data_IF_341391937245
#
_entry.id   IF_341391937245
#
_cell.length_a   1.000
_cell.length_b   1.000
_cell.length_c   1.000
_cell.angle_alpha   90.00
_cell.angle_beta   90.00
_cell.angle_gamma   90.00
#
_symmetry.space_group_name_H-M   'P 1'
#
loop_
_entity.id
_entity.type
_entity.pdbx_description
1 polymer ?
#
# COMPACT_ATOMS: atom_id res chain seq x y z
N UNK A 1 -2.17 31.49 57.21
CA UNK A 1 -2.87 30.93 55.75
C UNK A 1 -2.14 30.90 54.74
N UNK A 2 -1.56 29.84 54.57
CA UNK A 2 -0.45 29.93 53.71
C UNK A 2 -1.47 29.64 52.10
N UNK A 3 -1.08 30.67 51.39
CA UNK A 3 -1.69 30.41 49.41
C UNK A 3 -0.67 29.92 48.97
N UNK A 4 -0.97 28.69 48.76
CA UNK A 4 -0.14 27.90 47.88
C UNK A 4 -0.28 27.78 46.02
N UNK A 5 0.46 28.83 45.55
CA UNK A 5 0.33 28.95 44.24
C UNK A 5 0.54 28.46 43.27
N UNK A 6 -0.42 27.38 42.47
CA UNK A 6 -0.02 26.26 41.93
C UNK A 6 0.09 26.68 40.41
N UNK A 7 0.93 26.42 40.23
CA UNK A 7 1.63 26.89 38.68
C UNK A 7 1.67 25.72 38.11
N UNK A 8 0.28 26.00 36.83
CA UNK A 8 -0.13 24.97 36.30
C UNK A 8 0.92 25.48 34.88
N UNK A 9 1.83 24.88 34.41
CA UNK A 9 2.81 24.85 33.36
C UNK A 9 2.19 24.32 32.12
N UNK A 10 1.47 24.80 31.41
CA UNK A 10 0.86 24.80 29.83
C UNK A 10 2.02 24.34 28.68
N UNK A 11 2.16 23.20 28.42
CA UNK A 11 3.80 22.78 27.73
C UNK A 11 2.73 23.27 26.27
N UNK A 12 3.06 24.33 25.85
CA UNK A 12 2.63 24.53 24.35
C UNK A 12 3.50 23.90 23.42
N UNK A 13 3.06 22.58 23.23
CA UNK A 13 3.44 22.12 21.79
C UNK A 13 3.44 23.17 20.34
N UNK A 14 4.76 24.01 20.34
CA UNK A 14 4.83 24.02 19.19
C UNK A 14 4.63 23.54 17.82
N UNK A 15 3.65 23.77 17.15
CA UNK A 15 3.91 22.52 15.93
C UNK A 15 4.54 23.83 15.55
N UNK A 16 6.08 23.66 14.62
CA UNK A 16 6.70 24.48 13.97
C UNK A 16 6.43 23.92 12.60
N UNK A 17 5.00 24.42 12.05
CA UNK A 17 5.50 24.51 10.29
C UNK A 17 6.71 24.90 9.84
N UNK A 18 7.62 23.48 9.11
CA UNK A 18 9.08 23.31 8.63
C UNK A 18 8.53 23.77 7.27
N UNK A 19 8.84 25.15 6.67
CA UNK A 19 8.80 25.09 5.34
C UNK A 19 9.66 24.25 5.07
N UNK A 20 9.53 22.87 4.32
CA UNK A 20 9.81 22.33 3.45
C UNK A 20 9.58 22.98 1.99
N UNK A 21 10.90 22.59 1.09
CA UNK A 21 10.57 22.96 0.15
C UNK A 21 10.28 21.96 -1.43
N UNK A 22 9.45 21.99 -2.23
CA UNK A 22 9.25 21.09 -2.86
C UNK A 22 9.87 20.09 -3.22
N UNK A 23 8.86 18.82 -2.94
CA UNK A 23 9.90 17.47 -2.98
C UNK A 23 10.45 17.36 -1.78
N UNK A 24 10.82 17.91 -0.78
CA UNK A 24 11.52 17.62 0.54
C UNK A 24 10.67 16.61 1.46
N UNK A 25 11.18 16.28 2.28
CA UNK A 25 10.67 14.98 2.98
C UNK A 25 11.46 15.12 4.40
N UNK A 26 10.64 15.09 5.29
CA UNK A 26 10.77 14.29 6.57
C UNK A 26 10.24 13.01 7.45
N UNK A 27 11.02 11.76 7.57
CA UNK A 27 10.19 11.21 8.14
C UNK A 27 11.08 11.00 9.21
N UNK A 28 9.25 11.00 10.39
CA UNK A 28 10.00 11.14 12.10
C UNK A 28 9.22 9.91 12.45
N UNK A 29 10.10 9.12 13.08
CA UNK A 29 9.66 7.34 13.56
C UNK A 29 9.87 6.80 14.90
N UNK A 30 8.73 6.59 15.90
CA UNK A 30 8.50 6.00 16.63
C UNK A 30 8.20 4.76 17.17
N UNK A 31 9.92 3.84 17.43
CA UNK A 31 9.74 2.31 17.73
C UNK A 31 8.78 2.00 19.02
N UNK A 32 7.88 1.42 19.00
CA UNK A 32 7.75 1.34 20.30
C UNK A 32 8.17 -0.21 21.50
N UNK A 33 8.67 0.16 22.07
CA UNK A 33 9.11 -0.98 23.03
C UNK A 33 10.67 -0.97 22.82
N UNK A 34 11.14 -0.48 21.90
CA UNK A 34 12.80 -0.68 21.04
C UNK A 34 13.74 1.13 21.82
N UNK A 35 14.50 1.23 22.57
CA UNK A 35 15.51 2.41 22.79
C UNK A 35 16.65 3.00 21.90
N UNK A 36 17.04 1.45 21.43
CA UNK A 36 18.25 1.72 20.74
C UNK A 36 18.74 0.86 19.18
N UNK A 37 19.00 0.78 17.78
CA UNK A 37 19.10 0.27 16.86
C UNK A 37 19.18 0.44 15.41
N UNK A 38 18.73 0.36 14.42
CA UNK A 38 19.06 0.07 13.14
C UNK A 38 17.52 0.66 12.53
N UNK A 39 17.24 1.27 11.94
CA UNK A 39 16.22 1.68 10.86
C UNK A 39 16.75 1.60 9.80
N UNK A 40 16.66 0.84 8.53
CA UNK A 40 16.44 0.87 6.97
C UNK A 40 15.29 1.58 6.56
N UNK A 41 15.43 2.95 6.31
CA UNK A 41 14.54 3.15 4.60
C UNK A 41 15.29 2.43 3.14
N UNK A 42 13.99 1.39 2.81
CA UNK A 42 14.20 0.69 1.92
C UNK A 42 13.21 1.04 0.63
N UNK A 43 13.43 0.84 -0.52
CA UNK A 43 12.49 0.70 -1.45
C UNK A 43 12.67 -0.61 -2.45
N UNK A 44 11.57 -0.86 -3.74
CA UNK A 44 11.32 -2.31 -4.42
C UNK A 44 12.70 -2.62 -5.24
N UNK A 45 13.18 -3.10 -5.06
CA UNK A 45 14.48 -3.44 -6.48
C UNK A 45 13.65 -4.00 -7.70
N UNK A 46 14.25 -3.02 -8.30
CA UNK A 46 13.10 -2.96 -9.67
C UNK A 46 13.68 -4.30 -10.14
N UNK A 47 14.57 -4.89 -10.09
CA UNK A 47 14.99 -6.40 -10.38
C UNK A 47 13.99 -7.42 -10.13
N UNK A 48 13.23 -6.96 -9.38
CA UNK A 48 12.15 -7.88 -8.41
C UNK A 48 12.45 -8.91 -7.77
N UNK A 49 13.56 -8.84 -6.71
CA UNK A 49 14.67 -9.48 -5.73
C UNK A 49 14.64 -8.60 -4.65
N UNK A 50 13.14 -8.71 -3.92
CA UNK A 50 13.83 -8.05 -2.65
C UNK A 50 13.77 -6.48 -2.41
N UNK A 51 14.30 -6.02 -1.21
CA UNK A 51 14.34 -4.57 -1.41
C UNK A 51 15.82 -3.52 -1.52
N UNK A 52 16.07 -3.08 -1.03
CA UNK A 52 17.35 -2.03 -1.56
C UNK A 52 17.06 -1.06 -0.21
N UNK A 53 17.88 -0.95 0.63
CA UNK A 53 17.93 0.07 1.12
C UNK A 53 18.78 1.02 0.67
N UNK A 54 18.16 2.28 0.68
CA UNK A 54 18.40 3.80 0.59
C UNK A 54 19.31 4.95 1.18
N UNK A 55 19.05 4.41 2.78
CA UNK A 55 19.34 5.27 3.89
C UNK A 55 19.04 4.38 4.96
N UNK A 56 20.23 4.66 6.42
CA UNK A 56 20.20 3.79 7.33
C UNK A 56 20.78 4.77 8.40
N UNK A 57 19.32 4.70 9.26
CA UNK A 57 19.69 5.54 10.56
C UNK A 57 19.50 4.90 12.10
N UNK A 58 20.26 5.94 12.94
CA UNK A 58 19.44 5.03 14.63
C UNK A 58 18.72 5.36 14.98
N UNK A 59 18.39 4.54 16.05
CA UNK A 59 17.26 4.29 16.75
C UNK A 59 17.96 5.50 17.96
N UNK A 60 17.56 6.64 18.74
CA UNK A 60 17.81 7.12 20.16
C UNK A 60 16.31 7.02 20.69
N UNK A 61 16.14 6.44 21.52
CA UNK A 61 15.34 6.77 22.87
C UNK A 61 13.83 6.30 21.90
N UNK A 62 14.40 5.38 21.44
CA UNK A 62 12.88 5.35 20.64
C UNK A 62 12.77 5.79 19.02
N UNK A 63 13.47 7.03 18.95
CA UNK A 63 12.98 7.33 17.79
C UNK A 63 14.22 7.57 16.43
N UNK A 64 13.36 7.78 15.50
CA UNK A 64 14.72 8.18 14.08
C UNK A 64 14.12 9.35 13.42
N UNK A 65 14.93 9.82 12.91
CA UNK A 65 14.38 11.00 11.27
C UNK A 65 15.15 10.51 10.54
N UNK A 66 14.34 10.42 9.25
CA UNK A 66 15.01 10.37 8.20
C UNK A 66 14.55 11.50 7.41
N UNK A 67 15.74 12.52 6.68
CA UNK A 67 15.03 13.89 5.78
C UNK A 67 15.76 13.78 4.34
N UNK A 68 15.06 13.79 3.53
CA UNK A 68 15.75 13.67 1.85
C UNK A 68 14.88 14.64 0.62
N UNK A 69 15.09 14.12 -0.47
CA UNK A 69 14.03 14.64 -1.16
C UNK A 69 13.79 13.52 -2.41
N UNK A 70 12.14 13.58 -3.06
CA UNK A 70 11.65 12.50 -3.75
C UNK A 70 11.58 13.75 -5.14
N UNK A 71 11.26 12.97 -6.00
CA UNK A 71 10.33 13.64 -7.45
C UNK A 71 9.17 13.65 -7.48
N UNK A 72 8.31 12.39 -6.98
CA UNK A 72 6.94 11.46 -6.89
C UNK A 72 6.54 11.11 -5.88
N UNK A 73 5.87 10.42 -5.18
CA UNK A 73 5.15 9.70 -4.31
C UNK A 73 5.66 8.48 -4.55
N UNK A 74 6.34 7.16 -3.97
CA UNK A 74 6.39 6.35 -4.50
C UNK A 74 6.11 4.74 -3.26
N UNK A 75 6.05 3.76 -3.18
CA UNK A 75 5.74 3.02 -1.89
C UNK A 75 7.63 2.48 -1.63
N UNK A 76 7.54 2.98 -0.52
CA UNK A 76 8.72 2.41 0.56
C UNK A 76 8.46 1.57 1.33
N UNK A 77 9.89 1.20 2.26
CA UNK A 77 9.58 0.39 3.65
C UNK A 77 10.25 0.65 4.54
N UNK A 78 9.65 1.08 5.56
CA UNK A 78 10.47 0.95 7.35
C UNK A 78 11.47 -0.28 7.61
N UNK A 79 12.47 -0.57 7.58
CA UNK A 79 13.14 -2.01 8.43
C UNK A 79 13.94 -1.55 9.50
N UNK A 80 13.39 -2.33 10.35
CA UNK A 80 14.29 -2.37 11.46
C UNK A 80 15.22 -3.44 12.18
N UNK A 81 16.21 -3.39 12.20
CA UNK A 81 17.19 -4.56 12.35
C UNK A 81 16.47 -5.08 13.08
N UNK A 82 17.02 -6.49 13.15
CA UNK A 82 16.36 -7.68 13.79
C UNK A 82 15.02 -7.96 14.29
N UNK A 83 13.86 -7.04 13.59
CA UNK A 83 12.50 -7.19 13.55
C UNK A 83 11.91 -7.58 12.15
N UNK A 84 11.38 -8.67 11.90
CA UNK A 84 10.88 -9.55 11.01
C UNK A 84 9.52 -8.58 10.62
N UNK A 85 9.19 -8.09 9.02
CA UNK A 85 8.70 -7.68 8.49
C UNK A 85 8.57 -6.19 8.39
N UNK A 86 8.16 -5.55 7.53
CA UNK A 86 8.61 -4.20 6.89
C UNK A 86 7.24 -3.05 6.66
N UNK A 87 7.59 -2.63 7.28
CA UNK A 87 6.46 -1.14 7.40
C UNK A 87 6.12 -0.10 6.08
N UNK A 88 5.18 -0.81 5.16
CA UNK A 88 4.87 0.25 4.02
C UNK A 88 4.45 1.70 4.19
N UNK A 89 4.96 2.30 3.50
CA UNK A 89 4.69 4.00 3.05
C UNK A 89 4.70 4.53 2.09
N UNK A 90 4.07 5.72 1.76
CA UNK A 90 3.95 6.78 0.91
C UNK A 90 5.20 7.11 1.21
N UNK A 91 6.34 7.40 0.36
CA UNK A 91 7.43 8.38 0.54
C UNK A 91 7.10 9.36 -0.46
N UNK A 92 6.99 10.53 -0.17
CA UNK A 92 5.74 11.81 -0.96
C UNK A 92 7.00 13.02 -0.29
N UNK A 93 6.69 14.50 -0.99
CA UNK A 93 7.28 15.28 -0.60
C UNK A 93 6.33 16.08 1.23
N UNK A 94 6.77 15.99 2.56
CA UNK A 94 5.93 16.77 3.48
C UNK A 94 6.34 16.16 4.85
N UNK A 95 6.10 16.29 5.98
CA UNK A 95 6.26 15.43 7.15
C UNK A 95 5.38 14.24 7.20
N UNK A 96 6.24 12.89 7.38
CA UNK A 96 5.44 11.57 7.24
C UNK A 96 5.76 11.32 8.82
N UNK A 97 5.02 10.52 9.65
CA UNK A 97 5.22 10.20 11.40
C UNK A 97 4.82 8.49 10.73
N UNK A 98 5.55 8.28 11.24
CA UNK A 98 5.70 6.53 11.30
C UNK A 98 5.91 5.81 12.60
N UNK A 99 4.58 5.08 13.07
CA UNK A 99 4.55 4.34 14.34
C UNK A 99 4.60 2.95 14.28
N UNK A 100 5.84 2.89 14.73
CA UNK A 100 6.84 0.71 14.57
C UNK A 100 6.00 -0.04 15.83
N UNK A 101 5.17 -0.98 15.13
CA UNK A 101 4.99 -1.89 16.82
C UNK A 101 5.64 -3.12 16.00
N UNK A 102 7.01 -2.93 16.59
CA UNK A 102 7.89 -4.02 16.49
C UNK A 102 7.19 -5.58 17.25
N UNK A 103 6.76 -5.61 17.46
CA UNK A 103 5.85 -6.76 18.05
C UNK A 103 4.70 -7.51 17.47
N UNK A 104 3.85 -6.56 16.23
CA UNK A 104 3.13 -6.52 15.53
C UNK A 104 3.48 -5.58 14.41
N UNK A 105 4.16 -6.36 13.41
CA UNK A 105 4.50 -5.01 12.20
C UNK A 105 3.41 -4.21 11.20
N UNK A 106 2.80 -5.26 11.60
CA UNK A 106 1.14 -5.44 10.99
C UNK A 106 0.21 -3.83 11.38
N UNK A 107 0.15 -3.66 12.83
CA UNK A 107 -0.03 -2.47 13.45
C UNK A 107 0.63 -0.85 13.61
N UNK A 108 1.51 -0.94 12.86
CA UNK A 108 2.59 0.30 12.56
C UNK A 108 1.34 0.89 11.59
N UNK A 109 1.79 2.65 11.62
CA UNK A 109 0.98 3.23 10.63
C UNK A 109 2.04 4.04 10.31
N UNK A 110 1.80 4.88 9.20
CA UNK A 110 1.94 6.48 8.50
C UNK A 110 1.07 7.09 8.51
N UNK A 111 1.37 8.46 8.88
CA UNK A 111 0.77 9.45 8.64
C UNK A 111 1.68 10.83 8.24
N UNK A 112 0.68 11.94 8.54
CA UNK A 112 1.27 13.26 8.27
C UNK A 112 0.80 13.98 7.34
N UNK A 113 0.84 13.12 5.77
CA UNK A 113 0.84 13.42 4.51
C UNK A 113 -0.67 13.05 4.05
N UNK A 114 -1.35 13.30 3.23
CA UNK A 114 -2.65 13.00 2.43
C UNK A 114 -2.51 11.87 1.83
N UNK A 115 -1.23 11.15 1.51
CA UNK A 115 -1.23 10.15 0.95
C UNK A 115 -1.36 8.57 1.90
N UNK A 116 -0.06 8.92 3.02
CA UNK A 116 -0.25 8.20 4.06
C UNK A 116 -1.18 8.29 5.15
N UNK A 117 -1.87 8.85 5.69
CA UNK A 117 -3.50 9.51 6.16
C UNK A 117 -4.10 8.34 4.89
N UNK A 118 -4.22 8.36 3.86
CA UNK A 118 -5.48 7.28 3.65
C UNK A 118 -4.42 6.01 3.17
N UNK A 119 -3.37 5.94 3.21
CA UNK A 119 -3.06 4.43 3.25
C UNK A 119 -3.41 4.24 4.08
N UNK A 120 -3.61 4.48 5.64
CA UNK A 120 -3.37 3.97 6.76
C UNK A 120 -5.17 3.62 6.99
N UNK A 121 -5.90 4.99 6.61
CA UNK A 121 -7.48 4.32 6.52
C UNK A 121 -7.74 3.16 6.04
N UNK A 122 -7.42 2.86 4.29
CA UNK A 122 -7.62 1.93 3.57
C UNK A 122 -6.94 0.79 4.20
N UNK A 123 -5.65 0.66 4.74
CA UNK A 123 -5.19 -0.62 5.52
C UNK A 123 -6.25 -1.01 6.72
N UNK A 124 -6.58 -0.05 7.44
CA UNK A 124 -7.64 -0.31 8.60
C UNK A 124 -8.63 -0.90 8.39
N UNK A 125 -9.27 -0.61 6.90
CA UNK A 125 -10.52 -0.96 6.57
C UNK A 125 -10.39 -2.38 5.95
N UNK A 126 -9.64 -2.41 5.03
CA UNK A 126 -9.26 -3.61 4.59
C UNK A 126 -8.99 -4.92 5.49
N UNK A 127 -8.50 -4.75 6.64
CA UNK A 127 -7.99 -5.51 8.16
C UNK A 127 -9.53 -5.74 8.77
N UNK A 128 -10.41 -4.87 8.90
CA UNK A 128 -11.18 -4.85 9.41
C UNK A 128 -12.61 -5.76 8.64
N UNK A 129 -12.12 -6.01 6.96
CA UNK A 129 -13.14 -6.49 6.20
C UNK A 129 -12.80 -7.85 6.40
N UNK A 130 -11.36 -8.06 6.25
CA UNK A 130 -10.76 -9.46 6.37
C UNK A 130 -11.06 -10.37 7.53
N UNK A 131 -10.96 -9.44 8.53
CA UNK A 131 -11.02 -9.78 10.00
C UNK A 131 -12.69 -10.76 9.75
N UNK A 132 -13.69 -9.93 10.09
CA UNK A 132 -15.54 -10.06 9.48
C UNK A 132 -15.24 -11.51 8.36
N UNK A 133 -13.92 -11.46 7.36
CA UNK A 133 -14.63 -13.00 6.31
C UNK A 133 -13.49 -14.06 6.64
N UNK A 134 -12.70 -13.76 7.87
CA UNK A 134 -11.92 -15.14 8.31
C UNK A 134 -12.50 -16.20 8.28
N UNK A 135 -13.70 -16.25 9.53
CA UNK A 135 -14.70 -17.21 9.53
C UNK A 135 -14.79 -18.15 8.34
N UNK A 136 -15.52 -17.70 7.54
CA UNK A 136 -15.99 -18.22 6.34
C UNK A 136 -15.19 -18.85 5.09
N UNK A 137 -13.49 -17.95 5.40
CA UNK A 137 -12.33 -18.55 4.39
C UNK A 137 -11.97 -20.16 5.62
N UNK A 138 -11.79 -19.76 6.34
CA UNK A 138 -11.62 -21.15 6.98
C UNK A 138 -12.56 -22.11 7.24
N UNK A 139 -13.87 -21.90 6.93
CA UNK A 139 -14.89 -22.94 7.08
C UNK A 139 -14.80 -23.67 5.83
N UNK A 140 -14.66 -22.56 4.84
CA UNK A 140 -14.33 -22.99 3.34
C UNK A 140 -13.18 -23.97 2.97
N UNK A 141 -12.11 -23.84 3.85
CA UNK A 141 -10.78 -24.08 3.37
C UNK A 141 -10.95 -25.85 4.38
N UNK A 142 -11.44 -25.79 5.36
CA UNK A 142 -11.93 -26.85 6.00
C UNK A 142 -12.62 -27.94 5.02
N UNK A 143 -13.88 -27.56 4.63
CA UNK A 143 -14.97 -28.36 4.35
C UNK A 143 -13.94 -28.63 2.54
N UNK A 144 -13.68 -27.73 2.02
CA UNK A 144 -12.93 -28.40 0.78
C UNK A 144 -11.32 -28.87 0.52
N UNK A 145 -10.81 -28.93 1.13
CA UNK A 145 -9.38 -29.85 1.74
C UNK A 145 -9.19 -30.66 0.85
N UNK A 146 -10.07 -32.04 1.21
CA UNK A 146 -9.61 -33.12 0.67
C UNK A 146 -10.13 -33.36 -0.94
N UNK A 147 -11.37 -32.26 -1.45
CA UNK A 147 -11.99 -32.30 -2.53
C UNK A 147 -10.78 -31.12 -3.62
N UNK A 148 -10.36 -30.16 -2.83
CA UNK A 148 -9.16 -29.50 -3.46
C UNK A 148 -8.08 -30.12 -3.69
N UNK A 149 -7.44 -31.30 -3.05
CA UNK A 149 -6.47 -32.08 -3.39
C UNK A 149 -7.06 -33.06 -4.05
N UNK A 150 -7.63 -33.55 -4.64
CA UNK A 150 -8.12 -34.84 -5.18
C UNK A 150 -8.93 -34.25 -6.66
N UNK A 151 -9.19 -32.83 -6.73
CA UNK A 151 -9.10 -32.55 -8.06
C UNK A 151 -8.32 -31.85 -8.69
N UNK A 152 -6.88 -31.54 -7.79
CA UNK A 152 -5.42 -31.26 -8.20
C UNK A 152 -4.73 -32.50 -8.70
N UNK A 153 -4.64 -33.86 -8.42
CA UNK A 153 -4.29 -34.42 -8.67
C UNK A 153 -5.18 -34.78 -9.87
N UNK A 154 -6.22 -35.29 -10.10
CA UNK A 154 -6.92 -35.71 -10.98
C UNK A 154 -7.12 -35.18 -12.26
N UNK A 155 -6.50 -33.24 -11.93
CA UNK A 155 -6.64 -31.92 -12.92
C UNK A 155 -7.69 -32.18 -13.07
N UNK A 156 -8.85 -32.34 -12.33
CA UNK A 156 -10.49 -32.09 -12.10
C UNK A 156 -10.62 -30.50 -12.62
N UNK A 157 -10.68 -30.34 -13.72
CA UNK A 157 -10.94 -28.58 -14.29
C UNK A 157 -12.61 -27.81 -13.49
N UNK A 158 -13.62 -28.86 -13.73
CA UNK A 158 -14.89 -28.89 -13.41
C UNK A 158 -14.99 -28.48 -11.87
N UNK A 159 -14.26 -29.34 -10.91
CA UNK A 159 -14.48 -29.09 -9.63
C UNK A 159 -13.52 -27.90 -8.98
N UNK A 160 -12.28 -28.17 -10.02
CA UNK A 160 -11.68 -26.43 -9.54
C UNK A 160 -12.14 -25.17 -9.67
N UNK A 161 -13.27 -25.21 -10.97
CA UNK A 161 -13.53 -23.83 -11.32
C UNK A 161 -14.90 -23.63 -10.54
N UNK A 162 -15.69 -24.71 -9.97
CA UNK A 162 -16.27 -24.50 -9.49
C UNK A 162 -15.99 -24.24 -7.72
N UNK A 163 -14.91 -24.67 -7.16
CA UNK A 163 -14.50 -24.11 -5.75
C UNK A 163 -14.05 -22.99 -5.94
N UNK A 164 -13.51 -22.75 -7.36
CA UNK A 164 -12.83 -20.92 -7.04
C UNK A 164 -14.10 -19.91 -7.08
N UNK A 165 -15.01 -20.34 -7.64
CA UNK A 165 -16.42 -19.02 -8.08
C UNK A 165 -16.94 -19.58 -6.82
N UNK A 166 -17.14 -20.59 -5.59
CA UNK A 166 -17.50 -20.79 -4.25
C UNK A 166 -16.38 -19.53 -3.39
N UNK A 167 -15.08 -19.51 -3.72
CA UNK A 167 -14.45 -18.73 -3.00
C UNK A 167 -14.55 -17.18 -3.43
N UNK A 168 -14.45 -17.02 -4.65
CA UNK A 168 -14.59 -15.85 -4.94
C UNK A 168 -15.73 -14.87 -4.80
N UNK A 169 -16.81 -15.87 -4.48
CA UNK A 169 -17.73 -15.32 -3.51
C UNK A 169 -17.69 -14.88 -2.35
N UNK A 170 -17.26 -15.69 -1.62
CA UNK A 170 -16.23 -14.92 -0.06
C UNK A 170 -15.59 -14.08 0.04
N UNK A 171 -14.36 -14.40 -0.91
CA UNK A 171 -13.83 -12.57 -1.23
C UNK A 171 -14.59 -11.49 -1.47
N UNK A 172 -15.57 -11.69 -2.14
CA UNK A 172 -16.29 -10.60 -2.63
C UNK A 172 -16.30 -9.37 -1.81
N UNK A 173 -16.58 -8.59 -0.93
CA UNK A 173 -15.80 -7.80 0.12
C UNK A 173 -14.77 -7.38 0.19
N UNK A 174 -13.88 -7.86 0.35
CA UNK A 174 -12.59 -7.21 0.19
C UNK A 174 -12.03 -6.42 -1.66
N UNK A 175 -12.62 -7.61 -2.34
CA UNK A 175 -12.51 -7.55 -3.85
C UNK A 175 -13.56 -6.13 -4.11
N UNK A 176 -14.57 -6.15 -4.04
CA UNK A 176 -15.41 -4.43 -3.91
C UNK A 176 -14.85 -3.68 -3.42
N UNK A 177 -14.46 -3.28 -2.10
CA UNK A 177 -13.26 -2.61 -1.09
C UNK A 177 -12.13 -2.16 -2.12
N UNK A 178 -11.87 -2.77 -2.68
CA UNK A 178 -10.40 -2.38 -3.26
C UNK A 178 -10.55 -2.11 -4.79
N UNK A 179 -11.42 -2.90 -5.41
CA UNK A 179 -11.20 -2.00 -7.07
C UNK A 179 -12.88 -1.10 -7.22
N UNK A 180 -13.54 -1.19 -5.81
CA UNK A 180 -13.71 0.42 -6.14
C UNK A 180 -13.29 1.39 -5.12
N UNK A 181 -12.71 1.38 -4.56
CA UNK A 181 -12.12 2.35 -4.36
C UNK A 181 -11.50 3.86 -4.90
N UNK A 182 -11.03 3.33 -5.72
CA UNK A 182 -10.84 4.53 -6.98
C UNK A 182 -11.90 4.98 -7.27
N UNK A 183 -13.00 5.14 -7.43
CA UNK A 183 -14.24 5.74 -7.72
C UNK A 183 -14.50 6.65 -6.82
N UNK A 184 -13.94 6.22 -5.86
CA UNK A 184 -14.24 7.06 -4.91
C UNK A 184 -13.34 8.26 -3.90
N UNK A 185 -12.46 8.05 -4.30
CA UNK A 185 -10.66 8.29 -3.71
C UNK A 185 -9.93 8.91 -4.65
N UNK A 186 -10.47 9.49 -5.64
CA UNK A 186 -9.86 9.89 -7.36
C UNK A 186 -8.29 10.63 -7.45
N UNK A 187 -8.50 10.69 -5.96
CA UNK A 187 -7.04 11.95 -5.70
C UNK A 187 -6.10 10.93 -4.76
N UNK A 188 -6.32 9.74 -4.17
CA UNK A 188 -5.29 9.17 -3.35
C UNK A 188 -4.50 8.12 -4.38
N UNK A 189 -3.49 8.23 -4.03
CA UNK A 189 -2.29 7.89 -4.76
C UNK A 189 -2.57 6.08 -4.63
N UNK A 190 -3.03 5.80 -3.99
CA UNK A 190 -4.13 4.06 -3.95
C UNK A 190 -4.58 3.62 -4.73
N UNK A 191 -5.24 4.77 -5.26
CA UNK A 191 -6.24 4.73 -5.54
C UNK A 191 -5.45 4.48 -8.04
N UNK A 192 -4.20 5.15 -7.57
CA UNK A 192 -3.66 5.05 -9.10
C UNK A 192 -2.70 3.48 -9.17
N UNK A 193 -2.21 3.57 -7.71
CA UNK A 193 -1.47 2.02 -7.69
C UNK A 193 -2.68 1.09 -8.23
N UNK A 194 -4.22 0.81 -7.27
CA UNK A 194 -4.95 0.04 -8.11
C UNK A 194 -5.63 0.00 -9.43
N UNK A 195 -5.80 1.10 -9.86
CA UNK A 195 -6.18 1.45 -11.56
C UNK A 195 -4.61 0.73 -12.20
N UNK A 196 -3.94 1.10 -12.06
CA UNK A 196 -2.56 0.47 -12.63
C UNK A 196 -2.40 -1.51 -12.41
N UNK A 197 -2.85 -1.73 -11.25
CA UNK A 197 -2.86 -3.50 -10.86
C UNK A 197 -4.39 -3.97 -12.19
N UNK A 198 -5.16 -2.74 -11.77
CA UNK A 198 -6.97 -3.82 -13.18
C UNK A 198 -6.33 -3.10 -14.00
N UNK A 199 -5.15 -2.42 -14.43
CA UNK A 199 -5.00 -2.26 -16.01
C UNK A 199 -4.44 -3.11 -16.89
N UNK A 200 -3.30 -3.95 -15.88
CA UNK A 200 -2.96 -5.49 -16.47
C UNK A 200 -3.89 -6.85 -16.27
N UNK A 201 -4.98 -6.43 -15.56
CA UNK A 201 -6.06 -7.93 -15.68
C UNK A 201 -7.00 -7.67 -16.64
N UNK A 202 -7.38 -8.82 -17.54
CA UNK A 202 -8.38 -8.35 -18.67
C UNK A 202 -10.23 -8.05 -18.00
N UNK A 203 -10.62 -8.38 -17.02
CA UNK A 203 -11.59 -8.61 -16.12
C UNK A 203 -11.84 -7.22 -16.21
N UNK A 204 -10.87 -6.11 -16.11
CA UNK A 204 -11.59 -4.72 -15.99
C UNK A 204 -11.50 -3.76 -17.33
N UNK A 205 -11.05 -4.93 -17.95
CA UNK A 205 -10.70 -3.91 -18.99
C UNK A 205 -11.76 -2.94 -19.93
N UNK A 206 -13.08 -2.75 -19.61
CA UNK A 206 -14.18 -1.89 -19.93
C UNK A 206 -13.89 -0.78 -19.06
N UNK A 207 -13.70 -1.09 -17.63
CA UNK A 207 -14.06 0.29 -16.64
C UNK A 207 -12.15 0.63 -16.25
N UNK A 208 -10.98 0.54 -16.93
CA UNK A 208 -9.84 0.82 -16.50
C UNK A 208 -9.78 2.47 -17.78
N UNK A 209 -10.55 2.80 -18.90
CA UNK A 209 -10.38 4.03 -19.31
C UNK A 209 -11.14 5.16 -18.26
N UNK A 210 -12.06 4.74 -18.03
CA UNK A 210 -13.09 5.71 -17.15
C UNK A 210 -12.46 6.04 -15.83
N UNK A 211 -12.08 4.65 -15.33
CA UNK A 211 -11.28 5.02 -13.87
C UNK A 211 -9.84 6.11 -14.00
N UNK A 212 -9.16 5.78 -15.22
CA UNK A 212 -8.45 6.63 -15.41
C UNK A 212 -8.33 8.22 -15.63
N UNK A 213 -9.07 8.10 -16.15
CA UNK A 213 -9.62 9.55 -16.90
C UNK A 213 -10.04 10.31 -15.52
N UNK A 214 -11.40 9.22 -14.50
CA UNK A 214 -11.45 10.29 -13.32
C UNK A 214 -10.55 10.42 -12.10
N UNK A 215 -8.83 9.89 -12.45
CA UNK A 215 -7.72 10.10 -11.69
C UNK A 215 -7.89 11.86 -11.26
N UNK A 216 -7.13 12.35 -10.34
CA UNK A 216 -6.59 13.54 -10.48
C UNK A 216 -5.22 13.68 -11.36
N UNK A 217 -5.18 14.72 -11.60
CA UNK A 217 -4.15 15.22 -12.75
C UNK A 217 -2.52 14.97 -12.62
N UNK A 218 -2.50 15.37 -11.38
CA UNK A 218 -1.02 15.19 -10.44
C UNK A 218 -1.09 13.22 -10.65
N UNK A 219 -1.86 12.77 -10.33
CA UNK A 219 -1.61 11.11 -10.31
C UNK A 219 -1.47 10.72 -11.68
N UNK A 220 -1.65 10.81 -12.43
CA UNK A 220 -1.81 10.94 -13.85
C UNK A 220 -0.51 11.11 -14.58
N UNK A 221 0.68 11.57 -14.06
CA UNK A 221 1.90 12.48 -13.75
C UNK A 221 2.66 11.50 -13.20
N UNK A 222 2.42 10.77 -12.24
CA UNK A 222 3.24 9.40 -11.62
C UNK A 222 4.19 8.55 -12.72
N UNK A 223 4.58 7.83 -12.18
CA UNK A 223 5.35 6.36 -12.60
C UNK A 223 3.85 5.37 -13.11
N UNK A 224 3.38 5.22 -11.94
CA UNK A 224 2.08 4.16 -12.16
C UNK A 224 0.86 4.90 -12.89
N UNK A 225 0.57 6.32 -12.90
CA UNK A 225 -0.66 7.05 -13.81
C UNK A 225 0.29 6.39 -15.38
N UNK A 226 1.19 7.24 -15.81
CA UNK A 226 1.67 6.88 -16.83
C UNK A 226 2.07 5.41 -17.22
N UNK A 227 2.36 4.69 -16.55
CA UNK A 227 2.19 2.77 -17.05
C UNK A 227 0.76 2.69 -17.22
N UNK A 228 -0.46 3.15 -16.55
CA UNK A 228 -1.50 2.58 -17.08
C UNK A 228 -2.06 3.51 -18.35
N UNK A 229 -1.40 4.81 -18.54
CA UNK A 229 -1.87 5.32 -19.78
C UNK A 229 -0.72 4.50 -20.97
N UNK A 230 0.08 4.17 -20.77
CA UNK A 230 0.96 3.14 -21.90
C UNK A 230 0.18 1.89 -22.07
N UNK A 231 -0.40 1.35 -20.73
CA UNK A 231 -1.23 0.28 -20.91
C UNK A 231 -2.37 0.29 -21.50
N UNK A 232 -3.39 1.21 -21.74
CA UNK A 232 -4.51 1.99 -22.69
C UNK A 232 -3.95 2.20 -23.69
N UNK A 233 -2.83 3.02 -24.37
CA UNK A 233 -2.63 3.07 -25.65
C UNK A 233 -2.09 1.96 -26.48
N UNK A 234 -1.57 0.90 -25.78
CA UNK A 234 -0.93 -0.38 -26.05
C UNK A 234 -2.44 -0.87 -27.10
N UNK A 235 -3.53 -1.26 -25.82
CA UNK A 235 -4.94 -1.75 -26.40
C UNK A 235 -5.95 -1.19 -27.05
N UNK A 236 -5.53 0.09 -27.53
CA UNK A 236 -6.14 0.94 -28.90
C UNK A 236 -5.80 0.94 -29.69
N UNK A 237 -4.45 0.50 -29.96
CA UNK A 237 -3.68 0.06 -31.26
C UNK A 237 -4.45 -0.96 -31.99
N UNK A 238 -4.53 -1.05 -33.04
CA UNK A 238 -5.17 -2.00 -33.99
C UNK A 238 -4.00 -3.51 -34.35
N UNK A 239 -4.52 -4.56 -33.40
CA UNK A 239 -3.80 -5.75 -33.67
C UNK A 239 -2.97 -5.85 -34.92
N UNK A 240 -1.15 -5.79 -35.24
CA UNK A 240 -0.98 -5.64 -36.92
C UNK A 240 -1.49 -6.61 -37.04
N UNK A 241 -1.67 -6.53 -38.45
CA UNK A 241 -2.03 -7.88 -39.03
C UNK A 241 -1.13 -9.34 -39.45
N UNK A 242 -1.56 -10.51 -39.03
CA UNK A 242 0.16 -10.54 -39.08
C UNK A 242 0.58 -10.96 -40.69
N UNK A 243 1.81 -10.90 -40.42
CA UNK A 243 2.88 -10.79 -41.78
C UNK A 243 2.11 -11.85 -42.96
N UNK A 244 2.12 -11.81 -44.63
CA UNK A 244 1.93 -12.05 -45.41
C UNK A 244 2.53 -13.27 -45.20
N UNK A 245 2.26 -14.84 -44.76
CA UNK A 245 3.31 -16.00 -45.27
C UNK A 245 4.24 -15.74 -46.88
N UNK A 246 5.43 -15.62 -46.28
CA UNK A 246 5.92 -15.99 -47.62
C UNK A 246 5.99 -17.19 -48.71
N UNK A 247 5.78 -17.04 -49.85
CA UNK A 247 5.52 -18.13 -50.57
C UNK A 247 6.54 -18.43 -51.21
#
# INVERSE_FOLDING_TARGET
MKKILLLVTVAVVLFSCKNLGEGEYEITGNVKGMKTGLVYLEKQNPMGMGALAIDTVKIVDGKFEIKGKTAEPEIHFIQIDKVNGKVPFILEGGEIAITVDKDSIFKSKSTGTYSNDEFTKFNEESTKIQKRMQKSVTDFQMKNMTVMNEAQQNKDTVTMNRLRKEYDVIQKPITDYTFGYPKTHPKSFISVLIVQMMANNPKFAKEIDGLYNSLDESLKKTKPGKAVKSTLDIKKKPALAPAPAAQ
#
